data_IF_583508316188
#
_entry.id   IF_583508316188
#
_cell.length_a   1.000
_cell.length_b   1.000
_cell.length_c   1.000
_cell.angle_alpha   90.00
_cell.angle_beta   90.00
_cell.angle_gamma   90.00
#
_symmetry.space_group_name_H-M   'P 1'
#
loop_
_entity.id
_entity.type
_entity.pdbx_description
1 polymer ?
#
# COMPACT_ATOMS: atom_id res chain seq x y z
N UNK A 1 -43.78 6.59 -5.59
CA UNK A 1 -43.57 7.96 -6.17
C UNK A 1 -42.33 8.86 -4.80
N UNK A 2 -42.64 8.70 -3.27
CA UNK A 2 -42.01 9.45 -2.45
C UNK A 2 -40.79 9.05 -2.39
N UNK A 3 -40.41 7.83 -2.75
CA UNK A 3 -38.64 7.52 -2.68
C UNK A 3 -37.86 8.00 -3.55
N UNK A 4 -38.51 8.31 -4.80
CA UNK A 4 -37.60 8.25 -6.03
C UNK A 4 -37.66 10.29 -5.65
N UNK A 5 -38.26 11.25 -5.25
CA UNK A 5 -38.14 12.74 -4.65
C UNK A 5 -37.41 12.89 -3.50
N UNK A 6 -37.50 11.77 -2.50
CA UNK A 6 -36.76 11.76 -1.66
C UNK A 6 -35.04 11.49 -1.44
N UNK A 7 -35.21 10.51 -2.68
CA UNK A 7 -33.49 10.05 -2.92
C UNK A 7 -33.07 11.22 -3.76
N UNK A 8 -34.05 11.75 -4.67
CA UNK A 8 -33.54 12.74 -5.60
C UNK A 8 -32.85 14.32 -4.62
N UNK A 9 -33.53 14.65 -4.04
CA UNK A 9 -33.30 15.64 -3.39
C UNK A 9 -32.57 15.68 -1.72
N UNK A 10 -32.59 14.34 -0.92
CA UNK A 10 -31.37 14.47 -0.02
C UNK A 10 -29.98 14.38 -1.08
N UNK A 11 -29.67 13.51 -2.09
CA UNK A 11 -28.60 13.59 -2.69
C UNK A 11 -28.48 14.73 -3.08
N UNK A 12 -29.17 15.95 -3.61
CA UNK A 12 -28.57 17.38 -3.61
C UNK A 12 -28.28 17.90 -2.33
N UNK A 13 -28.63 17.60 -1.32
CA UNK A 13 -28.51 18.12 -0.40
C UNK A 13 -26.79 17.51 0.79
N UNK A 14 -26.50 16.41 0.32
CA UNK A 14 -25.63 15.81 1.06
C UNK A 14 -24.50 15.96 -0.21
N UNK A 15 -23.94 16.90 -0.36
CA UNK A 15 -23.35 17.24 -1.46
C UNK A 15 -21.71 16.49 -1.16
N UNK A 16 -21.20 15.57 -1.76
CA UNK A 16 -20.61 14.63 -1.61
C UNK A 16 -19.12 15.67 -1.18
N UNK A 17 -18.15 15.49 -0.21
CA UNK A 17 -16.86 16.20 -0.18
C UNK A 17 -15.85 15.72 -0.30
N UNK A 18 -15.04 16.85 -0.57
CA UNK A 18 -13.12 16.08 -0.62
C UNK A 18 -13.08 15.13 0.38
N UNK A 19 -12.29 14.26 0.61
CA UNK A 19 -11.75 13.88 1.54
C UNK A 19 -10.44 14.75 2.10
N UNK A 20 -10.00 15.29 1.44
CA UNK A 20 -8.87 16.50 2.16
C UNK A 20 -9.27 17.31 2.49
N UNK A 21 -9.73 18.47 1.85
CA UNK A 21 -10.34 20.25 1.92
C UNK A 21 -11.24 20.04 2.19
N UNK A 22 -12.67 19.26 2.75
CA UNK A 22 -13.68 19.00 2.94
C UNK A 22 -14.62 20.03 2.30
N UNK A 23 -14.28 20.40 1.16
CA UNK A 23 -15.44 21.51 -0.11
C UNK A 23 -16.24 20.16 -0.74
N UNK A 24 -17.79 20.95 -1.29
CA UNK A 24 -18.39 19.93 -1.98
C UNK A 24 -17.57 19.78 -3.89
N UNK A 25 -17.46 18.69 -3.71
CA UNK A 25 -17.32 17.60 -4.97
C UNK A 25 -18.47 17.87 -5.81
N UNK A 26 -18.39 18.23 -7.02
CA UNK A 26 -19.47 18.64 -8.46
C UNK A 26 -19.69 17.12 -8.59
N UNK A 27 -21.36 17.35 -8.94
CA UNK A 27 -21.53 15.76 -8.93
C UNK A 27 -21.61 15.19 -9.92
N UNK A 28 -20.87 14.96 -10.62
CA UNK A 28 -20.11 14.57 -12.34
C UNK A 28 -18.95 13.95 -11.93
N UNK A 29 -18.31 14.26 -10.33
CA UNK A 29 -16.75 13.37 -10.35
C UNK A 29 -17.27 12.68 -9.40
N UNK A 30 -16.89 11.12 -9.82
CA UNK A 30 -17.16 10.02 -8.93
C UNK A 30 -15.98 9.63 -7.86
N UNK A 31 -14.99 10.28 -8.03
CA UNK A 31 -13.75 10.29 -7.04
C UNK A 31 -14.10 10.93 -5.50
N UNK A 32 -12.88 10.00 -4.87
CA UNK A 32 -12.90 11.15 -3.07
C UNK A 32 -12.20 12.61 -2.64
N UNK A 33 -11.70 12.86 -3.69
CA UNK A 33 -11.01 14.32 -3.90
C UNK A 33 -11.32 15.12 -5.23
N UNK A 34 -11.53 16.53 -5.00
CA UNK A 34 -11.84 17.36 -5.64
C UNK A 34 -10.68 17.39 -6.45
N UNK A 35 -10.74 17.81 -7.83
CA UNK A 35 -9.51 18.25 -8.88
C UNK A 35 -8.10 18.83 -8.25
N UNK A 36 -8.41 19.82 -7.55
CA UNK A 36 -7.51 20.98 -6.86
C UNK A 36 -6.75 19.69 -5.66
N UNK A 37 -6.91 18.96 -5.00
CA UNK A 37 -6.49 18.15 -3.78
C UNK A 37 -6.20 16.68 -4.23
N UNK A 38 -6.71 16.42 -5.55
CA UNK A 38 -5.92 15.46 -6.91
C UNK A 38 -4.25 15.62 -7.14
N UNK A 39 -4.15 16.82 -6.88
CA UNK A 39 -3.13 17.35 -7.62
C UNK A 39 -1.83 17.22 -6.73
N UNK A 40 -1.61 17.18 -5.82
CA UNK A 40 -1.33 16.61 -4.26
C UNK A 40 -0.79 15.00 -4.48
N UNK A 41 -1.77 14.98 -4.79
CA UNK A 41 -0.86 12.88 -5.46
C UNK A 41 -0.52 12.64 -6.53
N UNK A 42 -0.09 14.01 -7.58
CA UNK A 42 0.71 13.54 -8.91
C UNK A 42 1.56 13.01 -8.44
N UNK A 43 2.13 11.76 -9.98
CA UNK A 43 3.30 10.86 -9.91
C UNK A 43 4.12 12.30 -9.54
N UNK A 44 5.48 11.50 -8.79
CA UNK A 44 6.88 11.65 -8.91
C UNK A 44 7.91 11.35 -9.47
N UNK A 45 9.02 11.75 -10.07
CA UNK A 45 10.03 10.85 -10.42
C UNK A 45 10.57 9.95 -8.94
N UNK A 46 10.84 8.83 -9.61
CA UNK A 46 11.31 7.84 -8.45
C UNK A 46 12.29 6.77 -9.50
N UNK A 47 12.78 6.00 -8.32
CA UNK A 47 13.42 4.48 -8.47
C UNK A 47 12.37 4.16 -8.80
N UNK A 48 11.88 2.68 -9.97
CA UNK A 48 11.21 2.11 -10.54
C UNK A 48 11.02 0.60 -9.40
N UNK A 49 12.54 0.10 -9.11
CA UNK A 49 12.58 -0.85 -7.96
C UNK A 49 12.16 -0.23 -6.97
N UNK A 50 13.22 0.48 -6.23
CA UNK A 50 13.27 1.24 -4.92
C UNK A 50 12.02 2.17 -4.19
N UNK A 51 11.29 2.81 -5.25
CA UNK A 51 10.02 3.87 -4.72
C UNK A 51 11.12 4.73 -4.44
N UNK A 52 12.03 5.34 -4.43
CA UNK A 52 13.14 6.38 -3.69
C UNK A 52 12.18 7.33 -4.55
N UNK A 53 12.57 8.33 -3.96
CA UNK A 53 12.64 9.87 -5.27
C UNK A 53 14.00 9.80 -5.85
N UNK A 54 13.52 10.47 -7.20
CA UNK A 54 14.91 10.68 -7.64
C UNK A 54 14.05 11.74 -8.66
N UNK A 55 15.91 12.44 -9.51
CA UNK A 55 15.78 13.95 -10.30
C UNK A 55 14.77 13.65 -11.63
N UNK A 56 14.61 12.40 -12.34
CA UNK A 56 14.36 11.54 -13.19
C UNK A 56 13.94 10.14 -12.93
N UNK A 57 12.87 10.14 -13.69
CA UNK A 57 12.08 8.46 -13.18
C UNK A 57 13.25 7.48 -13.95
N UNK A 58 14.06 6.40 -13.01
CA UNK A 58 14.85 5.86 -13.47
C UNK A 58 14.42 4.20 -13.47
N UNK A 59 14.68 3.58 -14.06
CA UNK A 59 14.74 1.69 -14.12
C UNK A 59 15.34 1.19 -12.42
N UNK A 60 16.26 1.89 -11.99
CA UNK A 60 17.17 1.65 -10.78
C UNK A 60 18.34 2.93 -10.27
N UNK A 61 18.13 2.95 -9.43
CA UNK A 61 19.16 3.94 -8.33
C UNK A 61 20.51 3.46 -8.40
N UNK A 62 21.38 4.40 -7.83
CA UNK A 62 22.65 3.65 -7.61
C UNK A 62 23.09 2.87 -6.57
N UNK A 63 21.84 2.69 -5.25
CA UNK A 63 21.42 2.04 -4.67
C UNK A 63 21.33 0.84 -4.66
N UNK A 64 20.20 0.62 -5.75
CA UNK A 64 19.37 -0.22 -6.04
C UNK A 64 20.39 -1.40 -7.18
N UNK A 65 21.30 -0.64 -7.95
CA UNK A 65 22.38 -1.25 -8.63
C UNK A 65 23.21 -2.37 -7.88
N UNK A 66 23.71 -1.55 -6.64
CA UNK A 66 24.59 -1.84 -6.01
C UNK A 66 24.35 -2.43 -4.98
N UNK A 67 23.23 -2.54 -4.36
CA UNK A 67 22.58 -3.53 -3.72
C UNK A 67 21.12 -3.78 -4.23
N UNK A 68 21.01 -5.04 -5.11
CA UNK A 68 19.04 -4.65 -5.95
C UNK A 68 18.53 -5.67 -4.19
N UNK A 69 17.33 -5.06 -4.11
CA UNK A 69 16.63 -5.63 -3.51
C UNK A 69 15.78 -6.83 -3.78
N UNK A 70 15.43 -8.21 -3.33
CA UNK A 70 14.52 -8.93 -4.01
C UNK A 70 13.41 -8.89 -4.52
N UNK A 71 13.27 -8.32 -5.52
CA UNK A 71 11.79 -7.70 -5.61
C UNK A 71 12.27 -6.72 -7.38
N UNK A 72 11.38 -6.68 -8.21
CA UNK A 72 11.06 -6.16 -9.54
C UNK A 72 11.03 -4.67 -9.48
N UNK A 73 9.52 -3.79 -8.82
CA UNK A 73 9.52 -2.86 -9.42
C UNK A 73 8.81 -2.84 -7.66
N UNK A 74 8.55 -1.61 -7.28
CA UNK A 74 7.80 -1.07 -6.12
C UNK A 74 6.97 0.54 -6.79
N UNK A 75 5.70 -0.01 -6.90
CA UNK A 75 4.74 1.13 -7.10
C UNK A 75 3.86 1.72 -5.91
N UNK A 76 4.02 3.17 -5.85
CA UNK A 76 3.59 4.11 -5.01
C UNK A 76 3.10 5.18 -5.26
N UNK A 77 2.23 5.71 -4.14
CA UNK A 77 0.96 7.13 -4.14
C UNK A 77 2.21 8.27 -4.40
N UNK A 78 3.03 8.54 -3.11
CA UNK A 78 3.78 9.17 -2.67
C UNK A 78 4.67 8.90 -2.01
N UNK A 79 5.07 10.17 -1.17
CA UNK A 79 6.21 10.06 -0.23
C UNK A 79 4.70 9.88 1.67
N UNK A 80 5.99 9.00 2.57
CA UNK A 80 4.51 9.47 3.87
C UNK A 80 4.96 10.70 4.82
N UNK A 81 4.19 11.82 3.45
CA UNK A 81 4.21 13.07 4.30
C UNK A 81 2.46 13.29 3.93
N UNK A 82 1.88 14.75 4.64
CA UNK A 82 1.39 14.91 4.05
C UNK A 82 0.59 15.49 2.60
N UNK A 83 -0.52 15.45 2.13
CA UNK A 83 -1.90 14.41 2.76
C UNK A 83 -1.88 13.18 3.02
N UNK A 84 -0.93 12.26 2.40
CA UNK A 84 -1.10 10.69 2.43
C UNK A 84 -0.94 10.54 3.84
N UNK A 85 0.07 10.87 4.60
CA UNK A 85 0.27 10.48 6.04
C UNK A 85 -1.12 10.26 6.74
N UNK A 86 -2.06 11.22 6.58
CA UNK A 86 -3.11 11.75 7.51
C UNK A 86 -3.54 10.92 6.58
N UNK A 87 -4.06 10.87 5.77
CA UNK A 87 -5.06 9.74 5.16
C UNK A 87 -4.98 8.10 5.89
N UNK A 88 -3.59 8.05 5.41
CA UNK A 88 -3.07 6.38 6.18
C UNK A 88 -3.50 6.64 7.39
N UNK A 89 -3.13 7.32 8.68
CA UNK A 89 -3.16 7.63 9.82
C UNK A 89 -5.26 7.30 10.23
N UNK A 90 -5.76 8.49 9.39
CA UNK A 90 -7.41 8.06 9.65
C UNK A 90 -7.44 6.39 9.36
N UNK A 91 -6.84 5.71 8.00
CA UNK A 91 -7.14 3.93 8.13
C UNK A 91 -6.37 3.41 9.15
N UNK A 92 -5.72 4.20 10.20
CA UNK A 92 -4.58 2.91 11.03
C UNK A 92 -5.77 3.06 11.86
N UNK A 93 -5.66 4.40 12.57
CA UNK A 93 -6.03 4.47 14.11
C UNK A 93 -7.34 4.83 14.82
N UNK A 94 -8.99 5.42 13.15
CA UNK A 94 -9.40 6.10 13.55
C UNK A 94 -10.62 5.05 13.08
N UNK A 95 -10.38 4.07 12.17
CA UNK A 95 -11.08 3.34 11.98
C UNK A 95 -11.80 3.39 10.56
N UNK A 96 -10.76 4.53 9.57
CA UNK A 96 -11.88 4.87 8.38
C UNK A 96 -11.67 3.95 7.21
N UNK A 97 -12.20 2.67 7.71
CA UNK A 97 -11.92 1.66 6.46
C UNK A 97 -11.93 2.33 5.01
N UNK A 98 -13.08 2.34 4.54
CA UNK A 98 -13.56 3.35 3.44
C UNK A 98 -11.92 3.86 2.64
N UNK A 99 -11.16 4.64 3.45
CA UNK A 99 -9.92 4.94 2.85
C UNK A 99 -9.31 4.08 2.23
N UNK A 100 -9.16 2.76 1.82
CA UNK A 100 -8.57 1.66 1.42
C UNK A 100 -8.98 2.04 0.19
N UNK A 101 -10.09 1.53 -0.17
CA UNK A 101 -11.21 2.21 -1.63
C UNK A 101 -10.17 3.31 -2.69
N UNK A 102 -10.42 4.57 -1.65
CA UNK A 102 -9.92 5.65 -2.30
C UNK A 102 -8.36 5.48 -2.02
N UNK A 103 -7.54 4.87 -1.39
CA UNK A 103 -6.33 4.90 -1.48
C UNK A 103 -5.84 3.98 -2.34
N UNK A 104 -6.41 2.82 -2.97
CA UNK A 104 -6.32 2.12 -3.78
C UNK A 104 -6.43 3.07 -5.27
N UNK A 105 -7.50 3.50 -5.09
CA UNK A 105 -7.56 4.35 -6.42
C UNK A 105 -6.51 5.03 -6.81
N UNK A 106 -5.93 5.83 -6.45
CA UNK A 106 -4.53 6.28 -6.30
C UNK A 106 -3.57 5.65 -7.15
N UNK A 107 -3.40 4.63 -6.69
CA UNK A 107 -2.65 3.49 -6.70
C UNK A 107 -2.70 2.65 -8.36
N UNK A 108 -3.70 2.68 -8.31
CA UNK A 108 -4.53 1.27 -9.33
C UNK A 108 -3.50 1.65 -10.89
N UNK A 109 -3.64 3.76 -11.33
CA UNK A 109 -3.34 3.76 -12.42
C UNK A 109 -2.43 3.85 -12.69
N UNK A 110 -1.16 3.68 -11.44
CA UNK A 110 0.25 3.49 -11.83
C UNK A 110 0.55 2.33 -12.18
N UNK A 111 -0.09 1.15 -11.77
CA UNK A 111 0.82 -0.14 -12.27
C UNK A 111 -0.03 0.04 -13.10
N UNK A 112 1.02 -0.08 -14.39
CA UNK A 112 0.97 -0.66 -15.84
C UNK A 112 1.21 -2.61 -16.06
N UNK A 113 1.43 -2.90 -15.08
CA UNK A 113 1.74 -4.46 -15.39
C UNK A 113 1.46 -5.33 -13.32
N UNK A 114 0.37 -5.34 -13.61
CA UNK A 114 -0.46 -5.71 -12.88
C UNK A 114 -0.16 -7.29 -12.39
N UNK A 115 0.35 -8.15 -10.93
CA UNK A 115 0.64 -9.35 -11.20
C UNK A 115 -0.70 -9.74 -10.59
N UNK A 116 -0.87 -11.23 -11.38
CA UNK A 116 -1.90 -12.01 -11.37
C UNK A 116 -2.08 -12.36 -9.91
N UNK A 117 -1.88 -12.36 -9.21
CA UNK A 117 -1.80 -12.43 -7.31
C UNK A 117 -1.42 -11.56 -6.53
N UNK A 118 -2.44 -11.21 -5.99
CA UNK A 118 -2.11 -10.18 -5.03
C UNK A 118 -2.12 -10.88 -3.59
N UNK A 119 -0.95 -10.45 -2.46
CA UNK A 119 -1.16 -10.98 -1.18
C UNK A 119 -1.00 -9.39 -0.19
N UNK A 120 -1.02 -9.67 0.87
CA UNK A 120 -1.22 -8.17 2.20
C UNK A 120 0.42 -8.79 2.61
N UNK A 121 0.80 -7.65 3.37
CA UNK A 121 1.94 -7.84 4.46
C UNK A 121 1.16 -8.54 5.98
N UNK A 122 1.33 -9.70 6.01
CA UNK A 122 0.55 -9.81 7.35
C UNK A 122 0.67 -9.17 8.72
N UNK A 123 -0.20 -8.46 9.63
CA UNK A 123 0.59 -7.82 10.91
C UNK A 123 0.30 -9.18 12.12
N UNK A 124 0.85 -8.45 13.27
CA UNK A 124 1.08 -9.72 14.34
C UNK A 124 -0.15 -9.95 14.88
N UNK A 125 -1.02 -10.92 15.28
CA UNK A 125 -2.29 -10.87 15.63
C UNK A 125 -2.60 -9.70 16.85
N UNK A 126 -1.61 -9.52 17.75
CA UNK A 126 -1.91 -8.78 18.61
C UNK A 126 -2.12 -7.14 18.54
N UNK A 127 -1.65 -6.79 17.39
CA UNK A 127 -1.84 -5.36 16.30
C UNK A 127 -3.18 -5.47 15.98
N UNK A 128 -3.45 -6.88 15.22
CA UNK A 128 -4.89 -7.27 14.70
C UNK A 128 -6.02 -7.33 15.81
N UNK A 129 -5.74 -7.67 16.67
CA UNK A 129 -6.93 -7.56 17.69
C UNK A 129 -7.09 -5.75 18.08
N UNK A 130 -5.92 -5.04 18.45
CA UNK A 130 -5.97 -3.83 19.05
C UNK A 130 -6.82 -2.99 17.70
N UNK A 131 -6.24 -2.44 16.53
CA UNK A 131 -6.63 -2.28 15.09
C UNK A 131 -7.89 -2.51 14.78
N UNK A 132 -7.91 -4.09 14.88
CA UNK A 132 -9.80 -4.74 14.04
C UNK A 132 -9.52 -4.99 12.68
N UNK A 133 -8.53 -4.85 12.33
CA UNK A 133 -8.15 -5.67 10.92
C UNK A 133 -6.79 -4.98 10.53
N UNK A 134 -6.87 -5.71 9.65
CA UNK A 134 -5.36 -5.82 8.35
C UNK A 134 -5.59 -4.93 7.32
N UNK A 135 -4.83 -3.16 7.76
CA UNK A 135 -5.00 -2.02 6.30
C UNK A 135 -4.51 -2.93 5.31
N UNK A 136 -3.06 -3.57 5.00
CA UNK A 136 -2.88 -4.02 3.90
C UNK A 136 -3.66 -4.94 3.29
N UNK A 137 -4.36 -5.92 4.06
CA UNK A 137 -5.19 -6.87 3.75
C UNK A 137 -6.72 -5.92 2.67
N UNK A 138 -6.80 -4.81 3.36
CA UNK A 138 -7.89 -4.18 3.12
C UNK A 138 -7.61 -3.27 1.23
N UNK A 139 -6.24 -3.06 1.50
CA UNK A 139 -5.62 -2.50 0.43
C UNK A 139 -5.45 -3.59 -0.78
N UNK A 140 -5.30 -4.65 -0.64
CA UNK A 140 -4.72 -5.75 -1.45
C UNK A 140 -6.03 -6.26 -2.37
N UNK A 141 -7.08 -6.39 -0.93
CA UNK A 141 -8.52 -6.64 -1.50
C UNK A 141 -9.10 -5.27 -3.21
N UNK A 142 -8.84 -4.45 -2.17
CA UNK A 142 -9.19 -3.05 -3.37
C UNK A 142 -8.25 -3.21 -4.51
N UNK A 143 -6.94 -3.32 -4.48
CA UNK A 143 -6.21 -3.50 -5.57
C UNK A 143 -6.84 -4.74 -6.56
N UNK A 144 -7.24 -5.74 -6.25
CA UNK A 144 -7.55 -7.54 -6.66
C UNK A 144 -8.51 -6.71 -7.81
N UNK A 145 -9.58 -6.20 -6.89
CA UNK A 145 -10.56 -6.14 -8.17
C UNK A 145 -10.40 -4.92 -8.88
N UNK A 146 -9.77 -3.85 -8.62
CA UNK A 146 -9.48 -2.76 -9.72
C UNK A 146 -8.57 -3.25 -10.57
N UNK A 147 -7.51 -4.28 -10.22
CA UNK A 147 -6.79 -4.71 -11.34
C UNK A 147 -6.91 -5.62 -11.99
N UNK A 148 -8.34 -6.32 -11.70
CA UNK A 148 -8.49 -7.61 -12.18
C UNK A 148 -7.82 -9.02 -11.56
N UNK A 149 -7.09 -8.85 -10.73
CA UNK A 149 -6.16 -9.83 -10.17
C UNK A 149 -6.82 -10.68 -8.80
N UNK A 150 -6.12 -11.89 -8.79
CA UNK A 150 -6.90 -12.80 -7.81
C UNK A 150 -6.02 -11.79 -6.75
N UNK A 151 -6.68 -12.44 -5.40
CA UNK A 151 -6.42 -12.09 -3.96
C UNK A 151 -6.08 -12.74 -2.95
N UNK A 152 -5.11 -13.07 -2.43
CA UNK A 152 -4.53 -13.99 -0.94
C UNK A 152 -3.69 -13.54 -0.19
N UNK A 153 -5.02 -13.04 1.17
CA UNK A 153 -4.34 -12.00 1.97
C UNK A 153 -4.40 -13.65 3.32
N UNK A 154 -4.51 -14.74 3.28
CA UNK A 154 -4.07 -15.58 3.62
C UNK A 154 -2.70 -16.58 3.45
N UNK A 155 -2.09 -16.60 2.20
CA UNK A 155 -1.23 -16.57 1.67
C UNK A 155 0.02 -16.99 3.15
N UNK A 156 0.14 -15.91 3.51
CA UNK A 156 1.76 -15.14 4.56
C UNK A 156 0.72 -15.12 5.79
N UNK A 157 1.23 -15.72 6.94
CA UNK A 157 1.15 -15.51 8.28
C UNK A 157 2.42 -14.78 9.18
N UNK A 158 2.20 -13.90 10.00
CA UNK A 158 3.35 -13.64 10.92
C UNK A 158 3.25 -14.27 11.87
N UNK A 159 4.30 -15.15 12.60
CA UNK A 159 4.38 -15.47 13.71
C UNK A 159 4.43 -14.96 15.24
N UNK A 160 5.41 -13.78 14.66
CA UNK A 160 5.93 -13.27 16.20
C UNK A 160 5.93 -11.60 15.71
N UNK A 161 5.66 -11.30 17.28
CA UNK A 161 5.73 -9.42 17.73
C UNK A 161 7.30 -9.31 17.42
N UNK A 162 7.13 -8.45 16.19
CA UNK A 162 8.49 -8.11 15.91
C UNK A 162 8.08 -6.39 17.08
N UNK A 163 9.25 -6.09 18.36
CA UNK A 163 8.97 -4.88 19.35
C UNK A 163 8.88 -3.73 18.10
N UNK A 164 8.58 -2.65 18.76
CA UNK A 164 8.71 -1.38 17.71
C UNK A 164 9.96 -0.79 17.59
N UNK A 165 10.43 -0.69 16.14
CA UNK A 165 12.22 -0.95 15.53
C UNK A 165 12.48 0.78 16.51
N UNK A 166 12.18 1.56 17.17
CA UNK A 166 12.99 2.80 17.66
C UNK A 166 14.19 1.91 18.64
N UNK A 167 15.51 2.82 18.02
CA UNK A 167 16.91 2.27 18.78
C UNK A 167 17.43 1.09 18.49
N UNK A 168 16.63 -0.02 17.34
CA UNK A 168 17.57 -0.44 16.87
C UNK A 168 18.35 -0.62 15.48
N UNK A 169 19.64 -0.89 15.35
CA UNK A 169 20.50 -0.68 14.68
C UNK A 169 19.79 -1.22 12.90
N UNK A 170 20.86 -1.57 12.03
CA UNK A 170 19.89 -1.84 10.49
C UNK A 170 20.18 -3.43 10.76
N UNK A 171 21.14 -4.08 11.31
CA UNK A 171 21.57 -5.29 11.81
C UNK A 171 20.70 -6.12 12.73
N UNK A 172 20.49 -5.20 13.51
CA UNK A 172 19.37 -6.09 14.88
C UNK A 172 18.29 -5.98 14.03
N UNK A 173 17.25 -5.03 12.81
CA UNK A 173 16.68 -5.38 12.55
C UNK A 173 16.69 -6.34 11.28
N UNK A 174 17.36 -6.94 11.03
CA UNK A 174 17.75 -7.55 10.22
C UNK A 174 17.74 -9.45 10.43
N UNK A 175 18.01 -9.13 11.91
CA UNK A 175 18.26 -10.40 12.93
C UNK A 175 16.52 -11.01 13.13
N UNK A 176 16.03 -9.51 13.59
CA UNK A 176 15.06 -9.59 14.68
C UNK A 176 13.64 -9.83 13.50
N UNK A 177 13.91 -9.74 12.33
CA UNK A 177 12.82 -10.39 11.27
C UNK A 177 12.56 -11.75 10.72
N UNK A 178 14.37 -12.35 10.73
CA UNK A 178 14.26 -13.92 10.38
C UNK A 178 13.18 -14.84 11.56
N UNK A 179 12.41 -15.01 10.43
CA UNK A 179 11.65 -16.40 11.10
C UNK A 179 10.15 -15.44 11.48
N UNK A 180 10.42 -14.43 11.08
CA UNK A 180 8.90 -13.93 11.57
C UNK A 180 7.95 -13.53 11.07
N UNK A 181 8.13 -14.27 9.45
CA UNK A 181 6.86 -14.68 8.37
C UNK A 181 7.13 -15.91 8.32
N UNK A 182 6.01 -16.89 7.69
CA UNK A 182 5.52 -18.12 7.08
C UNK A 182 5.02 -18.12 5.94
N UNK A 183 5.06 -19.11 5.11
CA UNK A 183 3.63 -19.17 3.82
C UNK A 183 3.07 -20.39 4.78
N UNK A 184 1.42 -20.18 4.61
CA UNK A 184 0.47 -21.57 5.14
C UNK A 184 0.44 -22.16 4.21
N UNK A 185 0.61 -22.03 2.59
CA UNK A 185 0.69 -22.90 1.32
C UNK A 185 1.18 -22.13 0.20
N UNK A 186 1.55 -22.96 -0.92
CA UNK A 186 2.26 -22.41 -1.74
C UNK A 186 1.19 -21.60 -2.39
N UNK A 187 1.83 -20.22 -3.07
CA UNK A 187 1.28 -19.32 -3.83
C UNK A 187 0.81 -20.27 -5.45
N UNK A 188 -0.06 -19.73 -5.96
CA UNK A 188 -0.56 -20.11 -7.09
C UNK A 188 -0.37 -19.57 -8.41
N UNK A 189 0.59 -18.46 -8.01
CA UNK A 189 1.37 -18.28 -9.47
C UNK A 189 3.12 -17.44 -9.32
N UNK A 190 3.52 -17.36 -10.03
CA UNK A 190 4.95 -17.17 -10.34
C UNK A 190 5.33 -15.98 -10.08
N UNK A 191 4.29 -14.59 -10.19
CA UNK A 191 4.08 -13.82 -10.69
C UNK A 191 3.15 -13.16 -9.15
N UNK A 192 4.17 -12.34 -8.00
CA UNK A 192 3.17 -11.82 -7.24
C UNK A 192 3.31 -10.22 -6.86
N UNK A 193 2.32 -9.64 -6.63
CA UNK A 193 2.27 -8.21 -5.80
C UNK A 193 2.03 -8.46 -4.28
N UNK A 194 3.02 -8.05 -3.75
CA UNK A 194 3.11 -7.84 -2.15
C UNK A 194 2.83 -6.16 -1.62
N UNK A 195 1.55 -5.89 -0.89
CA UNK A 195 1.43 -4.90 -0.45
C UNK A 195 1.32 -4.32 0.56
N UNK A 196 1.34 -3.13 0.86
CA UNK A 196 1.92 -3.25 2.14
C UNK A 196 1.00 -1.37 2.14
N UNK A 197 0.85 -1.03 3.46
CA UNK A 197 0.58 1.09 2.99
C UNK A 197 1.73 1.71 3.36
N UNK A 198 2.64 1.68 3.96
CA UNK A 198 3.89 2.35 4.31
C UNK A 198 5.19 1.47 4.38
N UNK A 199 6.08 1.18 2.77
CA UNK A 199 7.32 0.92 2.96
C UNK A 199 8.59 2.15 3.37
N UNK A 200 9.36 1.86 4.69
CA UNK A 200 10.31 2.78 4.96
C UNK A 200 11.55 2.05 4.83
N UNK A 201 12.63 1.43 5.36
CA UNK A 201 13.22 0.78 4.83
C UNK A 201 13.08 -0.62 3.69
N UNK A 202 12.17 -1.08 3.57
CA UNK A 202 11.62 -2.13 3.13
C UNK A 202 12.45 -3.84 3.85
N UNK A 203 12.77 -3.43 5.18
CA UNK A 203 13.45 -4.69 5.56
C UNK A 203 12.26 -6.06 5.97
N UNK A 204 10.84 -5.11 5.97
CA UNK A 204 9.60 -6.30 6.39
C UNK A 204 9.35 -7.05 4.69
N UNK A 205 9.47 -6.27 3.83
CA UNK A 205 8.84 -6.41 2.68
C UNK A 205 9.97 -7.86 2.02
N UNK A 206 11.31 -7.53 2.12
CA UNK A 206 12.41 -8.02 1.97
C UNK A 206 12.61 -9.61 2.37
N UNK A 207 12.06 -9.58 3.62
CA UNK A 207 12.10 -10.59 4.58
C UNK A 207 10.49 -11.73 3.72
N UNK A 208 9.78 -11.03 3.43
CA UNK A 208 8.39 -11.62 3.08
C UNK A 208 8.91 -11.99 1.35
N UNK A 209 9.66 -11.49 0.43
CA UNK A 209 9.94 -11.33 -1.02
C UNK A 209 11.28 -12.95 -0.65
N UNK A 210 11.86 -12.92 0.02
CA UNK A 210 12.97 -14.16 0.62
C UNK A 210 11.97 -15.77 0.47
N UNK A 211 11.09 -15.24 1.48
CA UNK A 211 10.35 -16.67 1.72
C UNK A 211 9.41 -17.07 0.00
N UNK A 212 9.06 -16.24 -0.93
CA UNK A 212 8.36 -16.36 -1.78
C UNK A 212 9.52 -16.82 -2.95
N UNK A 213 10.50 -16.55 -2.75
CA UNK A 213 11.76 -16.79 -3.97
C UNK A 213 11.95 -17.90 -3.21
N UNK A 214 12.40 -18.06 -1.88
CA UNK A 214 12.26 -19.49 -1.61
C UNK A 214 11.50 -21.17 -2.38
N UNK A 215 10.01 -20.80 -2.74
CA UNK A 215 9.05 -21.50 -3.01
C UNK A 215 8.77 -21.36 -4.48
N UNK A 216 9.39 -21.01 -5.38
CA UNK A 216 9.55 -20.87 -6.89
C UNK A 216 8.98 -19.61 -7.24
N UNK A 217 8.64 -18.27 -6.57
CA UNK A 217 8.45 -17.30 -7.34
C UNK A 217 9.31 -16.73 -8.15
N UNK A 218 8.76 -16.39 -9.19
CA UNK A 218 10.16 -16.01 -10.53
C UNK A 218 9.86 -14.20 -10.34
N UNK A 219 8.83 -13.74 -10.02
CA UNK A 219 8.78 -12.10 -10.10
C UNK A 219 7.94 -12.23 -9.15
N UNK A 220 8.30 -10.52 -8.05
CA UNK A 220 8.00 -9.97 -7.21
C UNK A 220 7.43 -8.54 -7.35
N UNK A 221 6.44 -7.95 -7.16
CA UNK A 221 6.26 -6.48 -7.35
C UNK A 221 5.42 -5.92 -5.97
N UNK A 222 6.11 -5.24 -5.61
CA UNK A 222 5.86 -4.19 -4.42
C UNK A 222 4.68 -3.00 -4.65
N UNK A 223 3.32 -3.26 -4.09
CA UNK A 223 2.10 -2.21 -4.27
C UNK A 223 2.33 -1.80 -2.81
N UNK A 224 2.28 -0.10 -2.77
CA UNK A 224 2.45 1.06 -1.43
C UNK A 224 1.59 1.82 -1.53
N UNK A 225 0.90 2.90 -0.61
CA UNK A 225 0.62 3.68 -1.39
C UNK A 225 1.66 4.95 -0.66
N UNK A 226 2.36 4.46 0.31
CA UNK A 226 3.92 5.46 0.54
C UNK A 226 4.89 4.76 0.76
N UNK A 227 6.18 5.46 0.35
CA UNK A 227 7.43 4.72 0.23
C UNK A 227 8.17 6.53 1.33
N UNK A 228 8.47 5.88 2.38
CA UNK A 228 9.15 6.94 3.42
C UNK A 228 10.98 7.31 2.41
N UNK A 229 10.86 8.60 2.39
CA UNK A 229 12.21 8.81 1.69
C UNK A 229 13.42 8.14 2.77
N UNK A 230 14.52 8.58 2.60
CA UNK A 230 15.50 8.16 3.44
C UNK A 230 15.72 10.01 4.77
N UNK A 231 15.85 9.52 5.33
CA UNK A 231 16.26 10.33 6.51
C UNK A 231 17.49 11.54 5.82
N UNK A 232 16.98 12.50 5.20
CA UNK A 232 18.24 13.80 4.75
C UNK A 232 19.14 14.37 6.35
N UNK A 233 19.78 13.67 6.81
CA UNK A 233 21.12 13.92 7.61
C UNK A 233 21.10 15.55 7.98
#
# INVERSE_FOLDING_TARGET
MLSHWVQKTITRLVSRQCLLCRLPIETHQTGAWCKTCLTYFAPQPRCQQCGLPTLITVPQCGQCLANPPPWQRLYCVGDYIFPLSHTIHQLKYEGQFWQSRHLSALLTPRIDTPAPLITSVPLHWQRRLKRGFNQSALLASQLGQQLGASCDNQLLKRNRATPQQQGLSKLQRKQNLKHAFTLRHRPTHKHIALVDDVVTTGSTVQQICQLLLEVGVERIDIYCICRTPEPKD
#
